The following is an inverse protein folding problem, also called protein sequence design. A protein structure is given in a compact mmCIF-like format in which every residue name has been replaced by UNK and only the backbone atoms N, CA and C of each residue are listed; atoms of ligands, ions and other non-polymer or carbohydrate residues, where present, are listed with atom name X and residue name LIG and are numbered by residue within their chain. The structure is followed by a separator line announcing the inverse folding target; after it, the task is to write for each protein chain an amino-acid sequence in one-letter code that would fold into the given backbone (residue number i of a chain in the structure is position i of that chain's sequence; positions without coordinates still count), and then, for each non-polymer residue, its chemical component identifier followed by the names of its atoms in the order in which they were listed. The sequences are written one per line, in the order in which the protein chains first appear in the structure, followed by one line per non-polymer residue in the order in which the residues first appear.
data_IF_657527371217
#
_entry.id   IF_657527371217
#
_cell.length_a   1.000
_cell.length_b   1.000
_cell.length_c   1.000
_cell.angle_alpha   90.00
_cell.angle_beta   90.00
_cell.angle_gamma   90.00
#
_symmetry.space_group_name_H-M   'P 1'
#
loop_
_entity.id
_entity.type
_entity.pdbx_description
1 polymer ?
#
# COMPACT_ATOMS: atom_id res chain seq x y z
N UNK A 1 17.27 13.80 11.39
CA UNK A 1 15.93 12.72 10.96
C UNK A 1 17.13 11.41 10.94
N UNK A 2 16.44 10.76 12.50
CA UNK A 2 17.69 9.25 12.37
C UNK A 2 17.29 8.42 10.88
N UNK A 3 18.20 7.17 10.56
CA UNK A 3 17.96 6.17 9.33
C UNK A 3 16.86 5.46 10.13
N UNK A 4 16.54 4.88 12.15
CA UNK A 4 15.61 4.09 11.65
C UNK A 4 14.20 4.87 11.58
N UNK A 5 14.04 5.84 11.81
CA UNK A 5 12.52 6.98 12.01
C UNK A 5 12.06 6.62 10.37
N UNK A 6 13.14 7.14 9.39
CA UNK A 6 13.02 7.04 7.84
C UNK A 6 12.22 5.63 7.67
N UNK A 7 12.96 4.10 8.14
CA UNK A 7 12.90 3.21 7.45
C UNK A 7 11.28 2.61 8.16
N UNK A 8 11.29 3.27 9.36
CA UNK A 8 10.13 2.88 10.40
C UNK A 8 8.65 3.50 9.30
N UNK A 9 9.02 4.54 8.72
CA UNK A 9 7.79 5.34 7.82
C UNK A 9 7.95 4.44 6.42
N UNK A 10 9.12 3.93 6.00
CA UNK A 10 8.90 3.18 5.27
C UNK A 10 8.05 1.98 5.09
N UNK A 11 8.12 1.15 6.04
CA UNK A 11 7.57 -0.35 6.46
C UNK A 11 5.74 -0.09 7.11
N UNK A 12 5.87 1.05 7.29
CA UNK A 12 4.50 1.64 8.18
C UNK A 12 3.18 0.82 7.57
N UNK A 13 3.08 0.51 6.33
CA UNK A 13 2.26 0.86 5.46
C UNK A 13 1.97 -0.73 5.32
N UNK A 14 3.20 -1.32 5.65
CA UNK A 14 3.09 -3.00 5.87
C UNK A 14 2.82 -3.48 6.90
N UNK A 15 3.18 -2.83 8.00
CA UNK A 15 2.99 -3.01 9.28
C UNK A 15 1.18 -2.48 9.45
N UNK A 16 0.81 -1.54 9.24
CA UNK A 16 -0.67 -1.35 8.68
C UNK A 16 -1.37 -2.16 8.48
N UNK A 17 -1.09 -2.93 7.17
CA UNK A 17 -1.74 -3.70 6.25
C UNK A 17 -1.65 -4.98 6.95
N UNK A 18 -0.75 -5.51 8.12
CA UNK A 18 -0.81 -6.67 8.46
C UNK A 18 -1.08 -6.91 10.30
N UNK A 19 -1.75 -5.51 10.23
CA UNK A 19 -3.13 -5.17 11.36
C UNK A 19 -4.15 -5.30 10.96
N UNK A 20 -4.38 -4.68 9.88
CA UNK A 20 -5.82 -4.69 9.30
C UNK A 20 -5.87 -6.23 9.05
N UNK A 21 -5.38 -6.97 8.22
CA UNK A 21 -5.59 -8.18 7.59
C UNK A 21 -5.92 -9.22 9.27
N UNK A 22 -5.37 -8.99 10.28
CA UNK A 22 -5.55 -9.59 11.64
C UNK A 22 -6.41 -9.42 12.53
N UNK A 23 -6.88 -8.07 12.40
CA UNK A 23 -7.95 -7.25 12.91
C UNK A 23 -9.64 -8.38 12.07
N UNK A 24 -9.48 -8.12 10.62
CA UNK A 24 -10.44 -8.74 9.27
C UNK A 24 -10.18 -10.17 9.79
N UNK A 25 -9.40 -11.11 10.11
CA UNK A 25 -9.54 -12.52 10.71
C UNK A 25 -9.54 -12.89 11.41
N UNK A 26 -9.38 -11.81 12.90
CA UNK A 26 -10.52 -12.20 13.89
C UNK A 26 -11.79 -11.81 14.08
N UNK A 27 -11.88 -11.74 13.15
CA UNK A 27 -13.45 -10.59 13.04
C UNK A 27 -13.85 -9.56 14.02
N UNK A 28 -12.86 -8.59 14.08
CA UNK A 28 -13.04 -7.32 14.83
C UNK A 28 -13.53 -6.48 13.51
N UNK A 29 -13.10 -6.48 12.59
CA UNK A 29 -13.27 -5.89 11.31
C UNK A 29 -14.28 -6.23 10.47
N UNK A 30 -15.39 -6.14 10.03
CA UNK A 30 -16.61 -6.85 9.18
C UNK A 30 -17.40 -6.52 8.14
N UNK A 31 -16.76 -5.82 7.25
CA UNK A 31 -17.23 -5.18 5.95
C UNK A 31 -18.64 -5.38 5.17
N UNK A 32 -19.14 -7.19 5.57
CA UNK A 32 -20.37 -7.44 4.95
C UNK A 32 -19.81 -9.07 4.39
N UNK A 33 -18.42 -8.79 3.78
CA UNK A 33 -18.27 -10.02 3.31
C UNK A 33 -18.14 -11.35 4.23
N UNK A 34 -17.30 -11.19 5.24
CA UNK A 34 -17.34 -11.95 6.18
C UNK A 34 -16.17 -12.91 6.01
N UNK A 35 -15.64 -14.11 5.73
CA UNK A 35 -14.46 -14.80 5.21
C UNK A 35 -13.60 -14.00 4.09
N UNK A 36 -14.58 -13.27 3.21
CA UNK A 36 -14.05 -12.78 2.28
C UNK A 36 -13.68 -11.56 2.17
N UNK A 37 -13.73 -10.86 3.31
CA UNK A 37 -13.35 -9.33 3.43
C UNK A 37 -11.38 -9.71 3.39
N UNK A 38 -10.95 -10.60 3.45
CA UNK A 38 -9.65 -11.04 3.22
C UNK A 38 -9.15 -10.63 2.09
N UNK A 39 -9.80 -10.59 1.17
CA UNK A 39 -9.36 -10.33 -0.47
C UNK A 39 -9.29 -8.78 -0.40
N UNK A 40 -9.31 -7.51 0.63
CA UNK A 40 -9.27 -6.08 0.59
C UNK A 40 -7.77 -6.43 1.09
N UNK A 41 -7.25 -7.46 1.54
CA UNK A 41 -5.69 -7.04 1.61
C UNK A 41 -4.98 -6.84 0.44
N UNK A 42 -5.20 -7.62 -0.19
CA UNK A 42 -4.24 -8.27 -1.71
C UNK A 42 -4.32 -6.52 -1.98
N UNK A 43 -4.84 -5.49 -2.36
CA UNK A 43 -4.91 -4.56 -2.92
C UNK A 43 -4.15 -3.49 -2.20
N UNK A 44 -4.08 -3.93 -0.45
CA UNK A 44 -3.53 -3.21 0.45
C UNK A 44 -1.82 -3.43 -0.04
N UNK A 45 -1.69 -5.06 -0.02
CA UNK A 45 -0.57 -5.14 -0.08
C UNK A 45 0.48 -4.81 -0.98
N UNK A 46 -0.14 -5.18 -2.15
CA UNK A 46 0.51 -4.23 -3.41
C UNK A 46 0.57 -2.90 -3.05
N UNK A 47 0.04 -2.26 -2.84
CA UNK A 47 0.18 -0.83 -2.28
C UNK A 47 1.35 -0.39 -1.60
N UNK A 48 1.25 -1.33 -0.28
CA UNK A 48 2.56 -1.04 0.48
C UNK A 48 3.61 -1.53 -0.13
N UNK A 49 3.64 -2.94 -1.14
CA UNK A 49 4.79 -3.24 -1.49
C UNK A 49 5.58 -1.71 -2.57
N UNK A 50 4.40 -1.48 -3.66
CA UNK A 50 5.24 0.22 -4.62
C UNK A 50 5.17 1.30 -3.32
N UNK A 51 4.55 1.51 -2.66
CA UNK A 51 5.32 2.33 -1.66
C UNK A 51 6.40 2.37 -1.26
N UNK A 52 7.00 1.02 -0.40
CA UNK A 52 7.94 0.61 -0.18
C UNK A 52 9.40 1.13 -1.42
N UNK A 53 8.85 0.08 -2.13
CA UNK A 53 9.77 0.26 -3.39
C UNK A 53 10.58 1.74 -4.06
N UNK A 54 9.01 2.65 -3.73
CA UNK A 54 8.95 3.70 -4.50
C UNK A 54 9.83 4.75 -3.32
N UNK A 55 9.77 4.65 -1.98
CA UNK A 55 10.60 5.31 -0.87
C UNK A 55 11.97 4.90 -0.63
N UNK A 56 12.36 3.59 -0.97
CA UNK A 56 13.64 3.01 -1.23
C UNK A 56 14.45 3.60 -2.56
N UNK A 57 13.91 3.88 -3.57
CA UNK A 57 14.31 4.17 -4.65
C UNK A 57 14.59 5.94 -4.44
N UNK A 58 13.53 6.76 -3.80
CA UNK A 58 13.82 7.92 -3.89
C UNK A 58 14.76 8.68 -2.46
N UNK A 59 14.92 7.28 -1.64
CA UNK A 59 16.15 7.20 -0.47
C UNK A 59 17.06 8.28 -0.51
N UNK A 60 17.92 7.94 -1.86
CA UNK A 60 18.91 8.36 -2.27
C UNK A 60 19.22 10.01 -2.45
N UNK A 61 18.00 10.75 -2.99
CA UNK A 61 17.81 12.04 -3.55
C UNK A 61 17.42 12.91 -2.30
N UNK A 62 17.94 13.68 -2.08
CA UNK A 62 18.30 14.61 -0.88
C UNK A 62 16.96 15.43 -0.56
N UNK A 63 15.93 14.83 -0.78
CA UNK A 63 14.67 15.74 -0.70
C UNK A 63 14.39 16.13 0.73
N UNK A 64 13.47 16.87 1.52
CA UNK A 64 12.96 16.99 2.14
C UNK A 64 11.89 15.33 2.62
N UNK A 65 11.58 14.90 3.38
CA UNK A 65 10.80 14.22 4.12
C UNK A 65 9.43 14.14 3.62
N UNK A 66 8.78 14.50 3.92
CA UNK A 66 7.83 15.08 3.30
C UNK A 66 6.97 14.71 1.85
N UNK A 67 8.15 14.94 0.94
CA UNK A 67 8.03 14.90 -0.41
C UNK A 67 8.41 13.74 -0.63
N UNK A 68 9.23 13.28 0.11
CA UNK A 68 9.28 11.34 -0.41
C UNK A 68 8.33 10.60 0.20
N UNK A 69 7.47 11.33 1.07
CA UNK A 69 6.24 10.41 1.56
C UNK A 69 5.39 11.04 0.44
N UNK A 70 4.88 12.09 -0.20
CA UNK A 70 4.09 12.30 -1.18
C UNK A 70 4.28 11.89 -2.22
N UNK A 71 5.55 11.60 -2.86
CA UNK A 71 5.88 11.14 -4.13
C UNK A 71 5.49 9.57 -3.87
N UNK A 72 6.10 8.77 -3.09
CA UNK A 72 6.00 7.37 -2.96
C UNK A 72 4.25 7.18 -2.40
N UNK A 73 3.48 7.68 -1.89
CA UNK A 73 1.95 7.57 -1.60
C UNK A 73 1.26 7.90 -2.87
N UNK A 74 1.61 8.97 -3.75
CA UNK A 74 1.24 9.60 -5.31
C UNK A 74 1.32 8.43 -5.78
N UNK A 75 3.03 7.56 -6.46
CA UNK A 75 2.88 7.10 -6.95
C UNK A 75 2.65 5.66 -6.68
N UNK A 76 2.19 4.81 -5.64
CA UNK A 76 1.23 3.58 -5.22
C UNK A 76 0.21 3.57 -5.57
N UNK A 77 -0.76 4.90 -5.09
CA UNK A 77 -1.76 5.06 -5.99
C UNK A 77 -2.33 5.02 -7.19
N UNK A 78 -1.72 5.72 -7.95
CA UNK A 78 -1.55 6.17 -9.25
C UNK A 78 -1.47 4.77 -10.02
N UNK A 79 -0.24 4.04 -9.58
CA UNK A 79 0.39 2.58 -10.20
C UNK A 79 -1.74 1.63 -9.43
N UNK A 80 -1.69 1.40 -8.31
CA UNK A 80 -3.12 0.76 -8.28
C UNK A 80 -4.24 1.40 -8.78
N UNK A 81 -4.16 2.72 -9.10
CA UNK A 81 -5.65 2.98 -10.03
C UNK A 81 -5.29 2.43 -11.56
N UNK A 82 -4.46 2.57 -11.90
CA UNK A 82 -3.98 2.07 -13.18
C UNK A 82 -3.95 0.43 -13.21
N UNK A 83 -3.74 -0.45 -12.38
CA UNK A 83 -3.74 -1.69 -11.99
C UNK A 83 -5.29 -1.82 -12.72
N UNK A 84 -5.82 -1.41 -11.65
CA UNK A 84 -7.35 -1.72 -11.78
C UNK A 84 -8.37 -1.15 -13.36
N UNK A 85 -7.70 0.14 -13.30
CA UNK A 85 -8.65 0.32 -14.96
C UNK A 85 -7.78 -0.82 -16.07
N UNK A 86 -6.97 -1.37 -15.81
CA UNK A 86 -6.50 -2.64 -17.00
C UNK A 86 -7.23 -3.59 -16.59
N UNK A 87 -7.44 -4.18 -14.83
CA UNK A 87 -8.01 -5.34 -15.21
C UNK A 87 -9.41 -4.99 -15.84
N UNK A 88 -10.34 -3.72 -15.43
CA UNK A 88 -11.36 -3.31 -15.96
C UNK A 88 -11.75 -3.61 -16.99
N UNK A 89 -10.84 -2.72 -17.67
CA UNK A 89 -11.13 -2.94 -19.26
C UNK A 89 -10.94 -4.25 -19.93
N UNK A 90 -9.78 -4.85 -19.19
CA UNK A 90 -9.37 -6.68 -19.78
C UNK A 90 -10.68 -7.27 -19.38
N UNK A 91 -11.50 -7.36 -18.92
CA UNK A 91 -12.61 -7.76 -17.98
C UNK A 91 -14.00 -7.72 -19.12
N UNK A 92 -13.87 -6.52 -19.32
CA UNK A 92 -15.08 -5.83 -20.12
C UNK A 92 -14.89 -6.71 -21.67
N UNK A 93 -13.79 -7.09 -21.75
CA UNK A 93 -12.81 -7.39 -23.31
C UNK A 93 -13.34 -8.47 -23.48
N UNK A 94 -13.32 -9.39 -22.34
CA UNK A 94 -13.43 -11.19 -21.92
C UNK A 94 -14.95 -11.58 -22.09
#
# INVERSE_FOLDING_TARGET
MSIPLKLLVAVAPFIFTVLFGWLTMEGHLNFGGGEKDVFLLIPLLLWSLVYFCCFLALWRRRWALGRWLGWSAGIATVAIVVAWLVLLGASAIA
#
